data_IF_796688095110
#
_entry.id   IF_796688095110
#
_cell.length_a   1.000
_cell.length_b   1.000
_cell.length_c   1.000
_cell.angle_alpha   90.00
_cell.angle_beta   90.00
_cell.angle_gamma   90.00
#
_symmetry.space_group_name_H-M   'P 1'
#
loop_
_entity.id
_entity.type
_entity.pdbx_description
1 polymer ?
#
# COMPACT_ATOMS: atom_id res chain seq x y z
N UNK A 1 -14.98 4.90 2.26
CA UNK A 1 -14.58 4.02 1.83
C UNK A 1 -13.63 2.89 2.44
N UNK A 2 -14.19 1.75 2.87
CA UNK A 2 -13.46 0.54 3.22
C UNK A 2 -11.50 0.81 2.23
N UNK A 3 -10.91 -0.06 3.04
CA UNK A 3 -9.73 -0.59 1.99
C UNK A 3 -9.71 -1.54 1.20
N UNK A 4 -10.66 -1.97 1.74
CA UNK A 4 -11.20 -3.54 0.54
C UNK A 4 -11.43 -3.21 -0.50
N UNK A 5 -12.28 -2.03 -0.90
CA UNK A 5 -12.57 -1.95 -1.99
C UNK A 5 -11.37 -1.44 -3.01
N UNK A 6 -10.57 -0.76 -2.07
CA UNK A 6 -9.07 0.22 -2.82
C UNK A 6 -8.10 -1.20 -3.30
N UNK A 7 -8.05 -2.03 -2.54
CA UNK A 7 -7.44 -3.42 -2.23
C UNK A 7 -8.10 -4.15 -4.01
N UNK A 8 -9.16 -4.42 -4.21
CA UNK A 8 -9.90 -4.55 -5.43
C UNK A 8 -9.38 -3.98 -5.95
N UNK A 9 -9.81 -2.26 -6.25
CA UNK A 9 -9.54 -1.77 -7.61
C UNK A 9 -8.42 -1.80 -7.92
N UNK A 10 -6.82 -1.39 -6.78
CA UNK A 10 -5.90 -1.55 -7.12
C UNK A 10 -5.58 -3.47 -7.78
N UNK A 11 -5.98 -4.80 -7.33
CA UNK A 11 -5.78 -5.85 -7.72
C UNK A 11 -6.44 -5.87 -9.34
N UNK A 12 -7.47 -4.84 -9.62
CA UNK A 12 -7.35 -5.06 -11.35
C UNK A 12 -6.35 -3.95 -11.76
N UNK A 13 -5.52 -2.95 -11.18
CA UNK A 13 -4.64 -2.29 -11.84
C UNK A 13 -3.21 -2.83 -11.93
N UNK A 14 -2.59 -3.97 -10.72
CA UNK A 14 -1.75 -4.37 -10.87
C UNK A 14 -1.42 -6.13 -11.29
N UNK A 15 -2.73 -6.75 -11.17
CA UNK A 15 -3.00 -7.87 -11.36
C UNK A 15 -1.63 -8.77 -12.43
N UNK A 16 -1.47 -8.05 -13.59
CA UNK A 16 -0.47 -8.14 -14.90
C UNK A 16 0.77 -8.33 -14.11
N UNK A 17 1.16 -7.25 -13.01
CA UNK A 17 2.42 -7.39 -12.19
C UNK A 17 2.79 -8.62 -11.42
N UNK A 18 1.83 -8.91 -10.51
CA UNK A 18 1.58 -9.86 -9.91
C UNK A 18 1.54 -11.64 -10.23
N UNK A 19 1.10 -11.25 -11.21
CA UNK A 19 0.84 -12.71 -11.91
C UNK A 19 1.56 -13.97 -11.99
N UNK A 20 3.32 -13.58 -12.03
CA UNK A 20 4.16 -14.70 -12.19
C UNK A 20 4.02 -14.83 -10.67
N UNK A 21 4.11 -13.90 -9.98
CA UNK A 21 4.03 -14.40 -8.41
C UNK A 21 2.99 -15.01 -7.89
N UNK A 22 1.84 -14.63 -8.45
CA UNK A 22 0.49 -15.54 -7.88
C UNK A 22 0.65 -17.23 -8.30
N UNK A 23 1.83 -17.56 -9.71
CA UNK A 23 1.66 -18.54 -9.98
C UNK A 23 2.97 -19.06 -8.80
N UNK A 24 3.89 -18.76 -8.32
CA UNK A 24 5.12 -19.26 -7.74
C UNK A 24 4.11 -19.14 -6.16
N UNK A 25 3.37 -18.55 -6.03
CA UNK A 25 2.63 -18.73 -4.22
C UNK A 25 1.76 -19.04 -4.37
N UNK A 26 1.25 -20.34 -5.57
CA UNK A 26 -0.34 -21.30 -5.53
C UNK A 26 -0.08 -22.35 -4.39
N UNK A 27 1.18 -22.85 -4.14
CA UNK A 27 1.38 -23.63 -3.20
C UNK A 27 0.53 -23.42 -1.41
N UNK A 28 0.62 -22.21 -1.82
CA UNK A 28 0.69 -21.49 -0.29
C UNK A 28 -1.01 -21.82 0.13
N UNK A 29 -1.50 -22.59 1.62
CA UNK A 29 -2.93 -22.82 1.37
C UNK A 29 -3.40 -21.57 1.67
N UNK A 30 -4.29 -21.35 1.27
CA UNK A 30 -5.22 -19.46 1.90
C UNK A 30 -5.76 -19.72 3.26
N UNK A 31 -5.85 -18.50 3.55
CA UNK A 31 -6.83 -18.73 4.92
C UNK A 31 -7.84 -18.95 4.72
N UNK A 32 -8.66 -19.45 5.55
CA UNK A 32 -10.07 -19.62 5.32
C UNK A 32 -10.79 -18.36 6.01
N UNK A 33 -12.31 -18.50 5.42
CA UNK A 33 -13.12 -16.86 5.34
C UNK A 33 -13.10 -16.29 6.80
N UNK A 34 -12.92 -17.52 7.96
CA UNK A 34 -13.18 -16.89 9.01
C UNK A 34 -12.19 -16.15 9.55
N UNK A 35 -11.71 -16.59 9.19
CA UNK A 35 -9.91 -16.69 9.59
C UNK A 35 -9.57 -14.69 9.35
N UNK A 36 -9.48 -14.83 7.91
CA UNK A 36 -9.76 -13.24 7.22
C UNK A 36 -10.70 -12.53 7.38
N UNK A 37 -12.26 -12.81 8.30
CA UNK A 37 -13.28 -12.18 8.52
C UNK A 37 -12.55 -11.69 9.82
N UNK A 38 -12.27 -12.36 10.73
CA UNK A 38 -11.16 -11.76 12.11
C UNK A 38 -9.93 -11.22 12.10
N UNK A 39 -9.24 -10.82 10.90
CA UNK A 39 -8.03 -9.78 10.31
C UNK A 39 -8.56 -8.85 9.66
N UNK A 40 -9.40 -8.81 8.96
CA UNK A 40 -10.29 -7.49 8.63
C UNK A 40 -10.09 -6.53 9.17
N UNK A 41 -10.82 -6.89 10.15
CA UNK A 41 -11.48 -4.92 11.41
C UNK A 41 -10.05 -4.91 11.73
N UNK A 42 -9.04 -5.62 12.67
CA UNK A 42 -7.90 -5.49 12.69
C UNK A 42 -6.84 -4.79 11.62
N UNK A 43 -6.56 -5.18 10.58
CA UNK A 43 -6.05 -4.18 9.41
C UNK A 43 -6.89 -3.20 9.07
N UNK A 44 -8.39 -2.93 8.86
CA UNK A 44 -8.77 -1.28 8.96
C UNK A 44 -8.51 -0.68 9.78
N UNK A 45 -8.12 -0.99 11.43
CA UNK A 45 -8.12 -0.42 12.01
C UNK A 45 -6.31 0.58 11.96
N UNK A 46 -5.50 -0.63 11.41
CA UNK A 46 -4.48 -0.39 11.81
C UNK A 46 -4.34 0.99 10.44
N UNK A 47 -4.79 0.54 9.07
CA UNK A 47 -5.11 1.68 7.96
C UNK A 47 -5.33 2.84 8.33
N UNK A 48 -6.22 3.07 9.28
CA UNK A 48 -7.60 4.11 9.93
C UNK A 48 -6.52 5.02 10.29
N UNK A 49 -5.58 4.02 11.55
CA UNK A 49 -4.38 4.93 12.07
C UNK A 49 -3.27 5.17 11.40
N UNK A 50 -3.25 4.98 10.37
CA UNK A 50 -2.05 5.35 9.73
C UNK A 50 -0.44 4.76 9.79
N UNK A 51 -0.39 3.00 9.97
CA UNK A 51 -0.18 2.19 10.60
C UNK A 51 1.63 1.87 9.60
N UNK A 52 0.87 1.63 8.29
CA UNK A 52 1.94 2.21 7.32
C UNK A 52 2.91 3.30 7.08
N UNK A 53 2.63 4.54 8.08
CA UNK A 53 3.57 5.65 8.26
C UNK A 53 4.89 5.55 8.92
N UNK A 54 4.82 4.35 9.94
CA UNK A 54 6.00 4.22 10.47
C UNK A 54 7.11 2.98 9.22
N UNK A 55 8.20 4.03 9.30
CA UNK A 55 9.44 3.54 8.61
C UNK A 55 9.70 2.08 9.16
N UNK A 56 10.37 2.05 8.15
CA UNK A 56 11.07 0.16 8.13
C UNK A 56 9.64 -0.91 9.14
N UNK A 57 8.58 -0.58 8.91
CA UNK A 57 7.76 -1.63 9.65
C UNK A 57 7.85 -3.13 8.58
N UNK A 58 8.01 -4.14 9.26
CA UNK A 58 7.86 -5.17 8.62
C UNK A 58 6.80 -5.93 8.65
N UNK A 59 6.66 -6.77 7.88
CA UNK A 59 5.82 -7.83 7.94
C UNK A 59 5.16 -8.31 9.56
N UNK A 60 6.64 -8.62 10.25
CA UNK A 60 6.55 -9.66 11.42
C UNK A 60 6.06 -8.66 12.70
N UNK A 61 6.44 -7.12 13.00
CA UNK A 61 6.18 -6.29 13.28
C UNK A 61 4.54 -5.92 13.58
N UNK A 62 3.84 -5.85 12.61
CA UNK A 62 2.58 -5.56 12.16
C UNK A 62 1.36 -6.98 12.65
N UNK A 63 2.20 -7.93 12.25
CA UNK A 63 1.51 -9.02 12.69
C UNK A 63 1.72 -9.24 14.13
N UNK A 64 2.80 -8.93 14.92
CA UNK A 64 2.52 -8.64 16.25
C UNK A 64 1.67 -7.44 16.63
N UNK A 65 1.71 -6.84 16.40
CA UNK A 65 0.80 -5.36 16.72
C UNK A 65 -0.56 -5.83 16.32
N UNK A 66 -0.96 -6.82 15.60
CA UNK A 66 -2.41 -7.20 15.19
C UNK A 66 -2.94 -8.58 16.10
N UNK A 67 -1.80 -9.03 16.77
CA UNK A 67 -2.29 -10.11 17.24
C UNK A 67 -2.15 -11.73 17.01
N UNK A 68 -1.73 -11.40 15.44
CA UNK A 68 -1.49 -12.76 14.13
C UNK A 68 -0.13 -12.88 14.27
N UNK A 69 -0.54 -14.29 13.59
CA UNK A 69 1.03 -14.55 13.22
C UNK A 69 1.32 -13.84 11.32
N UNK A 70 3.10 -13.42 11.63
CA UNK A 70 3.38 -13.40 10.02
C UNK A 70 2.52 -14.14 8.67
N UNK A 71 2.92 -15.20 8.73
CA UNK A 71 2.17 -16.72 8.13
C UNK A 71 0.67 -16.06 7.75
N UNK A 72 -0.24 -15.85 8.30
CA UNK A 72 -1.62 -15.35 8.20
C UNK A 72 -1.41 -14.38 7.94
N UNK A 73 -0.96 -13.16 8.00
CA UNK A 73 -1.09 -11.82 7.56
C UNK A 73 -0.43 -11.62 6.38
N UNK A 74 0.61 -12.78 5.44
CA UNK A 74 0.69 -12.91 4.92
C UNK A 74 0.56 -13.86 3.90
N UNK A 75 -0.73 -14.77 4.35
CA UNK A 75 -1.54 -15.11 3.56
C UNK A 75 -2.87 -14.46 3.09
N UNK A 76 -3.17 -14.07 4.13
CA UNK A 76 -4.28 -12.64 3.48
C UNK A 76 -3.90 -11.61 2.53
N UNK A 77 -2.43 -10.70 2.76
CA UNK A 77 -2.26 -10.28 1.76
C UNK A 77 -2.21 -11.08 0.16
N UNK A 78 -1.77 -12.12 0.05
CA UNK A 78 -1.71 -13.08 -1.10
C UNK A 78 -2.77 -13.24 -1.60
N UNK A 79 -3.77 -13.54 -0.77
CA UNK A 79 -5.07 -13.73 -1.44
C UNK A 79 -6.30 -12.18 -1.72
N UNK A 80 -5.52 -11.33 -1.66
CA UNK A 80 -5.73 -10.16 -1.97
C UNK A 80 -5.11 -9.54 -3.40
N UNK A 81 -4.30 -10.78 -3.52
CA UNK A 81 -3.54 -10.84 -5.06
C UNK A 81 -2.07 -9.66 -4.85
N UNK A 82 -1.40 -9.61 -3.50
CA UNK A 82 -0.29 -8.93 -3.51
C UNK A 82 0.37 -8.57 -1.98
N UNK A 83 1.61 -8.68 -2.31
CA UNK A 83 2.53 -9.31 -0.94
C UNK A 83 2.42 -7.90 0.08
N UNK A 84 2.81 -7.92 1.43
CA UNK A 84 2.67 -6.97 2.38
C UNK A 84 3.13 -5.74 1.89
N UNK A 85 4.89 -6.09 1.58
CA UNK A 85 5.47 -4.86 1.02
C UNK A 85 4.66 -3.99 -0.24
N UNK A 86 3.83 -4.70 -1.16
CA UNK A 86 3.68 -4.02 -2.40
C UNK A 86 1.96 -3.19 -1.11
N UNK A 87 1.68 -3.96 -0.50
CA UNK A 87 -0.06 -3.25 0.14
C UNK A 87 0.44 -1.57 0.68
N UNK A 88 1.61 -2.27 1.30
CA UNK A 88 1.85 -1.16 2.35
C UNK A 88 2.48 -0.04 1.24
N UNK A 89 3.30 -0.32 0.10
CA UNK A 89 3.50 1.03 -0.50
C UNK A 89 2.42 1.92 -1.46
N UNK A 90 1.82 1.12 -1.94
CA UNK A 90 0.28 1.28 -2.10
C UNK A 90 -0.14 2.40 -1.41
N UNK A 91 -0.38 1.85 0.05
CA UNK A 91 -1.09 2.11 1.32
C UNK A 91 -0.94 4.09 1.37
N UNK A 92 0.94 4.07 1.30
CA UNK A 92 1.96 5.03 1.15
C UNK A 92 1.67 6.09 0.36
N UNK A 93 1.57 5.59 -1.26
CA UNK A 93 0.91 6.44 -2.43
C UNK A 93 0.27 7.06 -2.22
N UNK A 94 -1.13 6.47 -1.95
CA UNK A 94 -2.78 6.98 -1.75
C UNK A 94 -2.28 8.05 -0.83
N UNK A 95 -2.06 7.67 0.05
CA UNK A 95 -1.74 8.62 1.26
C UNK A 95 -0.56 9.98 0.92
N UNK A 96 -0.02 9.78 -0.21
CA UNK A 96 1.37 10.62 -1.14
C UNK A 96 0.31 11.82 -1.98
N UNK A 97 -0.66 11.19 -2.19
CA UNK A 97 -1.60 11.74 -3.05
C UNK A 97 -2.34 12.77 -2.49
N UNK A 98 -2.74 12.36 -1.28
CA UNK A 98 -3.68 13.00 -0.62
C UNK A 98 -2.85 14.51 0.29
N UNK A 99 -1.69 14.07 0.64
CA UNK A 99 -0.87 14.66 1.54
C UNK A 99 -0.21 16.21 0.11
N UNK A 100 -0.06 15.82 -1.08
CA UNK A 100 0.36 16.33 -2.45
C UNK A 100 -1.19 17.62 -2.67
N UNK A 101 -1.72 17.41 -2.87
CA UNK A 101 -3.04 17.96 -2.41
C UNK A 101 -3.53 18.78 -1.37
N UNK A 102 -3.12 18.69 -0.40
CA UNK A 102 -3.27 19.32 0.70
C UNK A 102 -2.33 20.34 0.51
N UNK A 103 -0.94 19.78 0.50
CA UNK A 103 0.15 20.93 0.62
C UNK A 103 0.99 20.45 -0.91
N UNK A 104 0.52 21.70 -1.41
CA UNK A 104 0.81 21.67 -3.17
C UNK A 104 2.45 22.27 -3.34
N UNK A 105 3.16 22.90 -2.21
CA UNK A 105 3.90 23.38 -2.04
C UNK A 105 5.09 22.24 -1.09
N UNK A 106 5.18 21.64 -0.84
CA UNK A 106 5.78 20.57 -0.22
C UNK A 106 6.68 20.35 -1.04
N UNK A 107 7.86 19.41 -0.66
CA UNK A 107 8.92 19.09 -1.41
C UNK A 107 8.46 17.46 -1.52
N UNK A 108 9.03 16.96 -2.42
CA UNK A 108 8.82 15.49 -2.35
C UNK A 108 9.36 14.85 -1.23
N UNK A 109 10.45 15.36 -0.76
CA UNK A 109 11.23 14.75 -0.04
C UNK A 109 10.31 14.81 1.71
N UNK A 110 9.95 15.85 1.87
CA UNK A 110 8.81 16.10 2.88
C UNK A 110 7.63 15.10 3.30
N UNK A 111 7.08 14.86 1.87
CA UNK A 111 6.13 13.49 1.39
C UNK A 111 6.39 12.52 1.47
N UNK A 112 7.63 12.33 0.75
CA UNK A 112 8.06 10.97 1.25
C UNK A 112 8.24 10.29 2.33
N UNK A 113 8.62 11.62 3.29
CA UNK A 113 8.85 11.00 4.61
C UNK A 113 7.74 11.19 5.62
N UNK A 114 6.71 11.92 5.30
CA UNK A 114 5.16 12.10 5.79
C UNK A 114 4.68 10.30 5.48
N UNK A 115 4.76 10.04 4.57
CA UNK A 115 3.86 8.66 4.43
C UNK A 115 4.76 7.58 4.79
N UNK A 116 5.62 7.55 5.00
CA UNK A 116 6.65 6.38 5.64
C UNK A 116 7.80 6.07 5.01
N UNK A 117 7.91 6.56 4.04
CA UNK A 117 9.37 6.52 2.94
C UNK A 117 10.36 6.51 3.72
N UNK A 118 11.71 5.59 3.67
CA UNK A 118 12.90 5.97 4.12
C UNK A 118 13.73 7.69 3.59
N UNK A 119 13.75 7.51 1.66
CA UNK A 119 14.25 8.19 1.38
C UNK A 119 13.37 8.85 0.05
N UNK A 120 13.68 9.89 -0.68
CA UNK A 120 12.85 10.31 -1.77
C UNK A 120 13.05 9.53 -3.20
N UNK A 121 14.09 8.78 -3.29
CA UNK A 121 14.22 7.99 -4.61
C UNK A 121 13.33 7.08 -4.30
N UNK A 122 13.22 6.09 -3.02
CA UNK A 122 12.47 5.19 -3.27
C UNK A 122 11.43 5.21 -3.25
N UNK A 123 10.58 6.58 -2.78
CA UNK A 123 9.37 6.92 -2.87
C UNK A 123 8.93 7.52 -4.31
N UNK A 124 9.67 7.84 -5.49
CA UNK A 124 9.81 8.46 -6.21
C UNK A 124 9.66 6.91 -7.17
N UNK A 125 10.13 5.86 -7.09
CA UNK A 125 10.19 4.77 -7.86
C UNK A 125 8.98 4.25 -7.16
N UNK A 126 8.46 3.95 -6.03
CA UNK A 126 7.41 3.42 -5.65
C UNK A 126 6.19 4.27 -6.67
N UNK A 127 6.01 5.18 -6.61
CA UNK A 127 5.02 6.02 -6.75
C UNK A 127 4.87 5.80 -8.47
N UNK A 128 6.29 5.97 -8.80
CA UNK A 128 5.65 5.80 -10.84
C UNK A 128 5.24 4.32 -10.74
N UNK A 129 5.68 3.41 -10.05
CA UNK A 129 5.63 1.94 -10.31
C UNK A 129 3.76 1.51 -9.51
N UNK A 130 3.00 2.66 -8.31
CA UNK A 130 1.77 2.12 -8.56
C UNK A 130 1.17 3.44 -9.71
N UNK A 131 1.30 4.09 -10.33
CA UNK A 131 0.60 5.26 -10.79
C UNK A 131 1.22 5.70 -12.22
N UNK A 132 2.12 4.84 -12.90
CA UNK A 132 2.40 5.30 -14.26
C UNK A 132 3.11 6.44 -14.10
N UNK A 133 3.26 7.41 -13.41
CA UNK A 133 4.05 8.80 -13.86
C UNK A 133 4.85 8.85 -12.51
N UNK A 134 6.00 10.04 -12.28
CA UNK A 134 6.64 10.33 -11.53
C UNK A 134 6.14 11.68 -10.77
N UNK A 135 6.21 11.60 -9.49
CA UNK A 135 5.72 12.74 -8.77
C UNK A 135 5.71 14.25 -9.24
N UNK A 136 6.51 14.37 -9.65
CA UNK A 136 6.56 15.84 -10.35
C UNK A 136 5.53 16.21 -11.88
N UNK A 137 5.49 15.00 -12.61
CA UNK A 137 4.68 14.96 -13.83
C UNK A 137 3.21 14.76 -13.00
N UNK A 138 3.00 14.02 -12.22
CA UNK A 138 1.58 13.65 -11.61
C UNK A 138 0.76 15.11 -11.27
N UNK A 139 2.07 15.63 -10.86
CA UNK A 139 1.26 17.01 -9.79
C UNK A 139 1.44 18.47 -11.07
N UNK A 140 2.60 18.07 -11.93
CA UNK A 140 1.96 19.39 -12.82
C UNK A 140 0.62 18.96 -13.59
N UNK A 141 0.60 17.54 -14.15
CA UNK A 141 -1.23 17.19 -15.07
C UNK A 141 -2.30 18.15 -13.92
N UNK A 142 -2.21 18.11 -12.00
CA UNK A 142 -3.36 18.51 -11.51
C UNK A 142 -3.13 20.10 -11.40
N UNK A 143 -1.93 20.36 -11.66
CA UNK A 143 -2.15 22.33 -12.38
C UNK A 143 -2.19 22.38 -13.76
N UNK A 144 -2.91 21.99 -14.83
CA UNK A 144 -3.19 21.78 -15.54
C UNK A 144 -4.71 21.63 -15.50
N UNK A 145 -5.46 20.93 -14.78
CA UNK A 145 -6.80 21.22 -14.68
C UNK A 145 -7.23 21.98 -13.97
N UNK A 146 -6.75 23.03 -12.89
CA UNK A 146 -7.50 24.13 -12.18
C UNK A 146 -7.22 25.59 -12.89
N UNK A 147 -6.76 25.52 -13.95
CA UNK A 147 -6.80 26.84 -14.68
C UNK A 147 -8.64 27.12 -15.37
#
# INVERSE_FOLDING_TARGET
>A
MSWVGKISALKKSVKSLFLNKEQALSTTVPLSDEESDKLVPLLQKWVDEKGYRIPDTTLSDVAARLGTTSLRLHRFCLAQGMDFRSWRSYLRIQDALQEMQEHPHASASFIARRVGFSDRSNFARQFKSVMGVTPLQWKKSQNSFVK
#
